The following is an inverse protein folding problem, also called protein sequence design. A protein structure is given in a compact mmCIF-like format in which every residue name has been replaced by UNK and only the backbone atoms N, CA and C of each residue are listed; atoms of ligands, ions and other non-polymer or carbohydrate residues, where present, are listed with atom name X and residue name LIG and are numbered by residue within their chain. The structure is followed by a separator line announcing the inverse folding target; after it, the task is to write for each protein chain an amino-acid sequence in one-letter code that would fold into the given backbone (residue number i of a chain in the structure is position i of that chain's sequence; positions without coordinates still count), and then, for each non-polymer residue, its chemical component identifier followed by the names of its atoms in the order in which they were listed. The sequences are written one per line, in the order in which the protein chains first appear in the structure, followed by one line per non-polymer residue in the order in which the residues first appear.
data_IF_413107878724
#
_entry.id   IF_413107878724
#
_cell.length_a   1.000
_cell.length_b   1.000
_cell.length_c   1.000
_cell.angle_alpha   90.00
_cell.angle_beta   90.00
_cell.angle_gamma   90.00
#
_symmetry.space_group_name_H-M   'P 1'
#
loop_
_entity.id
_entity.type
_entity.pdbx_description
1 polymer ?
#
# COMPACT_ATOMS: atom_id res chain seq x y z
N UNK A 1 -8.37 2.04 10.06
CA UNK A 1 -7.52 2.97 11.11
C UNK A 1 -8.40 4.46 10.97
N UNK A 2 -8.51 5.09 9.81
CA UNK A 2 -9.54 6.35 9.41
C UNK A 2 -10.33 6.61 10.10
N UNK A 3 -11.48 5.21 9.74
CA UNK A 3 -12.75 5.02 10.14
C UNK A 3 -12.66 5.02 11.32
N UNK A 4 -11.84 4.24 12.41
CA UNK A 4 -11.55 4.64 13.67
C UNK A 4 -11.29 5.74 14.55
N UNK A 5 -10.17 6.42 13.77
CA UNK A 5 -9.76 7.90 14.06
C UNK A 5 -11.25 8.62 13.99
N UNK A 6 -12.46 8.32 13.29
CA UNK A 6 -13.12 9.49 12.95
C UNK A 6 -12.70 10.52 11.67
N UNK A 7 -12.24 10.18 11.14
CA UNK A 7 -11.61 10.80 10.07
C UNK A 7 -12.08 10.88 8.26
N UNK A 8 -12.35 12.16 8.25
CA UNK A 8 -12.91 12.30 6.58
C UNK A 8 -12.07 12.10 5.64
N UNK A 9 -10.80 11.75 5.81
CA UNK A 9 -9.84 11.72 5.02
C UNK A 9 -9.91 10.35 3.78
N UNK A 10 -10.41 11.44 2.34
CA UNK A 10 -10.38 10.78 1.25
C UNK A 10 -9.14 9.89 0.37
N UNK A 11 -7.87 10.15 0.43
CA UNK A 11 -6.72 9.94 0.45
C UNK A 11 -5.98 8.77 1.32
N UNK A 12 -5.76 7.52 0.59
CA UNK A 12 -5.26 6.65 1.41
C UNK A 12 -4.10 6.90 2.24
N UNK A 13 -2.96 7.84 1.59
CA UNK A 13 -1.78 8.23 2.39
C UNK A 13 -2.75 9.27 3.69
N UNK A 14 -3.41 10.06 3.58
CA UNK A 14 -3.80 11.19 4.40
C UNK A 14 -4.59 10.24 5.75
N UNK A 15 -5.13 8.94 5.48
CA UNK A 15 -5.90 8.12 6.52
C UNK A 15 -4.73 7.61 7.29
N UNK A 16 -3.26 7.08 6.77
CA UNK A 16 -2.18 7.01 7.24
C UNK A 16 -1.92 8.00 8.31
N UNK A 17 -1.62 9.05 8.05
CA UNK A 17 -1.22 9.77 8.39
C UNK A 17 -1.88 10.02 9.91
N UNK A 18 -3.69 10.09 9.60
CA UNK A 18 -4.35 10.49 10.81
C UNK A 18 -4.30 9.12 11.75
N UNK A 19 -4.07 8.32 11.12
CA UNK A 19 -3.84 7.02 12.26
C UNK A 19 -2.66 7.16 13.13
N UNK A 20 -1.75 7.56 12.66
CA UNK A 20 -0.56 7.76 13.62
C UNK A 20 -0.67 8.70 14.18
N UNK A 21 -1.35 10.02 13.96
CA UNK A 21 -1.72 11.02 15.02
C UNK A 21 -2.78 10.69 15.65
N UNK A 22 -3.52 9.97 15.61
CA UNK A 22 -4.54 9.15 16.84
C UNK A 22 -3.80 8.32 17.48
N UNK A 23 -2.58 7.49 17.20
CA UNK A 23 -1.42 6.67 18.47
C UNK A 23 -2.21 5.36 17.70
N UNK A 24 -2.96 5.18 16.57
CA UNK A 24 -3.36 3.67 16.24
C UNK A 24 -2.52 3.38 15.14
N UNK A 25 -1.59 3.67 14.68
CA UNK A 25 -0.57 3.29 13.69
C UNK A 25 1.10 4.53 14.42
N UNK A 26 1.79 3.09 14.29
CA UNK A 26 3.14 4.12 14.58
C UNK A 26 3.48 4.98 13.60
N UNK A 27 4.63 5.77 13.62
CA UNK A 27 4.90 6.67 12.79
C UNK A 27 5.66 6.27 11.50
N UNK A 28 7.00 5.18 12.21
CA UNK A 28 7.47 4.32 10.86
C UNK A 28 6.56 3.45 10.31
N UNK A 29 5.93 2.81 11.04
CA UNK A 29 4.75 2.30 10.42
C UNK A 29 3.59 2.97 9.27
N UNK A 30 3.16 3.65 9.09
CA UNK A 30 2.35 4.94 8.57
C UNK A 30 3.39 5.15 7.27
N UNK A 31 4.90 5.76 7.39
CA UNK A 31 5.72 5.59 6.87
C UNK A 31 6.05 4.51 5.71
N UNK A 32 6.06 3.73 6.11
CA UNK A 32 5.93 1.95 5.36
C UNK A 32 5.44 1.57 4.42
N UNK A 33 3.75 1.89 4.92
CA UNK A 33 2.48 1.87 4.24
C UNK A 33 2.37 2.60 3.30
N UNK A 34 2.57 3.90 3.59
CA UNK A 34 2.70 5.44 2.52
C UNK A 34 3.96 4.92 1.66
N UNK A 35 4.72 4.38 1.51
CA UNK A 35 5.56 4.31 0.72
C UNK A 35 5.59 2.67 0.08
N UNK A 36 5.20 2.16 0.61
CA UNK A 36 4.49 0.92 -0.39
C UNK A 36 3.53 1.04 -0.99
N UNK A 37 2.40 2.30 -0.68
CA UNK A 37 0.91 2.46 -1.37
C UNK A 37 1.72 3.02 -2.33
N UNK A 38 2.71 4.62 -2.85
CA UNK A 38 2.84 4.72 -3.74
C UNK A 38 3.71 4.01 -4.53
N UNK A 39 4.48 3.34 -4.33
CA UNK A 39 5.40 1.78 -5.09
C UNK A 39 4.23 1.56 -5.50
N UNK A 40 3.43 0.69 -5.46
CA UNK A 40 2.28 0.00 -5.95
C UNK A 40 1.64 0.88 -6.66
N UNK A 41 1.01 1.90 -6.83
CA UNK A 41 0.30 3.08 -7.64
C UNK A 41 1.17 3.30 -8.25
N UNK A 42 2.17 3.46 -8.50
CA UNK A 42 3.52 3.83 -9.71
C UNK A 42 3.57 2.65 -10.35
N UNK A 43 3.95 1.88 -9.90
CA UNK A 43 3.97 0.34 -10.50
C UNK A 43 2.69 -0.18 -10.90
N UNK A 44 1.54 -0.13 -10.85
CA UNK A 44 0.45 -0.06 -11.75
C UNK A 44 0.11 0.85 -12.57
N UNK A 45 0.30 2.39 -12.69
CA UNK A 45 0.23 3.35 -13.38
C UNK A 45 1.18 3.04 -14.70
N UNK A 46 2.23 2.81 -14.76
CA UNK A 46 3.25 2.32 -15.95
C UNK A 46 3.01 1.00 -16.43
N UNK A 47 2.43 0.34 -16.10
CA UNK A 47 1.81 -1.09 -16.44
C UNK A 47 0.59 -0.68 -17.55
N UNK A 48 -0.09 -0.07 -16.75
CA UNK A 48 -1.63 0.57 -17.05
C UNK A 48 -0.72 1.30 -18.85
N UNK A 49 -0.06 2.60 -18.86
CA UNK A 49 0.10 3.60 -19.53
C UNK A 49 0.81 2.79 -21.07
N UNK A 50 1.87 1.86 -20.25
CA UNK A 50 2.44 0.78 -21.71
C UNK A 50 1.11 -0.08 -22.22
N UNK A 51 0.04 -0.30 -21.73
CA UNK A 51 -0.99 -1.08 -21.98
C UNK A 51 -1.76 -0.45 -23.86
N UNK A 52 -1.87 0.86 -22.85
CA UNK A 52 -2.49 1.95 -23.72
C UNK A 52 -1.73 1.81 -25.08
N UNK A 53 -0.77 2.20 -24.72
CA UNK A 53 0.58 2.83 -25.67
C UNK A 53 0.74 1.39 -26.97
N UNK A 54 0.87 0.25 -26.65
CA UNK A 54 0.61 -1.18 -26.80
C UNK A 54 -0.84 -1.31 -27.75
N UNK A 55 -1.78 -0.85 -27.28
CA UNK A 55 -2.84 -0.60 -27.69
C UNK A 55 -3.66 -2.49 -26.95
N UNK A 56 -3.21 -2.26 -26.05
CA UNK A 56 -4.14 -3.97 -25.16
C UNK A 56 -4.74 -3.44 -24.08
N UNK A 57 -5.68 -4.66 -23.66
CA UNK A 57 -6.27 -3.75 -22.30
C UNK A 57 -5.43 -3.56 -21.47
N UNK A 58 -6.27 -2.51 -20.49
CA UNK A 58 -5.55 -1.74 -19.40
C UNK A 58 -6.28 -2.49 -18.31
N UNK A 59 -5.39 -3.01 -17.23
CA UNK A 59 -6.09 -3.91 -16.07
C UNK A 59 -5.00 -3.61 -14.61
N UNK A 60 -5.67 -4.48 -13.56
CA UNK A 60 -4.66 -3.89 -12.52
C UNK A 60 -3.89 -5.06 -12.52
N UNK A 61 -3.62 -6.30 -13.17
CA UNK A 61 -2.97 -6.91 -13.24
C UNK A 61 -1.19 -6.69 -13.85
N UNK A 62 -0.18 -7.54 -12.50
CA UNK A 62 0.98 -6.91 -13.13
C UNK A 62 1.92 -8.24 -13.11
N UNK A 63 2.77 -8.75 -13.69
CA UNK A 63 3.68 -9.98 -13.77
C UNK A 63 4.94 -9.74 -13.08
N UNK A 64 4.89 -10.79 -12.38
CA UNK A 64 6.00 -11.10 -11.15
C UNK A 64 7.25 -11.03 -12.12
N UNK A 65 6.66 -11.73 -12.82
CA UNK A 65 8.20 -12.33 -14.30
C UNK A 65 8.68 -10.77 -14.78
N UNK A 66 7.84 -9.63 -14.72
CA UNK A 66 7.93 -8.08 -15.73
C UNK A 66 8.52 -7.82 -14.40
N UNK A 67 8.83 -7.71 -13.67
CA UNK A 67 9.22 -6.67 -12.42
C UNK A 67 11.45 -7.09 -12.36
N UNK A 68 11.82 -5.73 -12.89
CA UNK A 68 13.38 -5.89 -12.39
C UNK A 68 13.38 -6.22 -10.91
N UNK A 69 14.85 -6.62 -10.63
CA UNK A 69 15.40 -7.21 -9.13
C UNK A 69 15.18 -6.39 -8.36
N UNK A 70 15.20 -5.02 -8.31
CA UNK A 70 14.83 -3.86 -7.83
C UNK A 70 13.48 -3.65 -7.39
N UNK A 71 12.52 -3.78 -8.66
CA UNK A 71 10.82 -4.04 -8.34
C UNK A 71 10.29 -4.65 -7.30
N UNK A 72 10.99 -5.81 -7.78
CA UNK A 72 10.52 -7.25 -6.64
C UNK A 72 11.04 -7.21 -5.34
N UNK A 73 12.68 -6.47 -4.76
CA UNK A 73 12.57 -6.36 -3.49
C UNK A 73 11.86 -5.09 -3.00
N UNK A 74 11.63 -3.99 -4.02
CA UNK A 74 10.53 -3.33 -2.93
C UNK A 74 9.63 -3.62 -2.86
N UNK A 75 8.46 -4.61 -3.69
CA UNK A 75 7.49 -5.09 -3.54
C UNK A 75 7.45 -6.09 -2.53
N UNK A 76 8.28 -6.97 -2.05
CA UNK A 76 8.36 -7.57 -0.84
C UNK A 76 8.57 -6.97 0.26
N UNK A 77 9.30 -6.02 0.24
CA UNK A 77 9.78 -4.58 1.29
C UNK A 77 8.00 -4.29 1.99
N UNK A 78 7.39 -4.11 0.71
CA UNK A 78 5.57 -3.72 0.62
C UNK A 78 5.03 -4.44 1.08
N UNK A 79 4.78 -5.55 0.42
CA UNK A 79 4.31 -6.86 1.08
C UNK A 79 4.05 -7.10 2.59
N UNK A 80 5.78 -7.32 3.52
CA UNK A 80 5.64 -7.14 4.87
C UNK A 80 5.33 -5.88 5.57
N UNK A 81 6.06 -4.86 5.00
CA UNK A 81 4.97 -3.56 5.83
C UNK A 81 3.46 -3.72 5.86
N UNK A 82 2.43 -4.63 4.68
CA UNK A 82 1.11 -4.36 4.96
C UNK A 82 0.81 -5.67 5.84
N UNK A 83 1.77 -7.08 5.55
CA UNK A 83 1.19 -7.72 6.32
C UNK A 83 1.60 -7.82 7.95
N UNK A 84 2.50 -7.16 8.43
CA UNK A 84 2.91 -6.38 9.85
C UNK A 84 1.88 -5.59 10.57
N UNK A 85 1.23 -4.85 9.95
CA UNK A 85 0.27 -3.83 9.66
C UNK A 85 -1.41 -4.73 9.98
N UNK A 86 -1.48 -5.92 9.23
CA UNK A 86 -2.97 -6.51 9.22
C UNK A 86 -2.72 -7.51 10.99
N UNK A 87 -1.48 -7.71 10.81
CA UNK A 87 -1.29 -8.25 12.13
C UNK A 87 -1.56 -7.72 13.43
N UNK A 88 -0.84 -6.66 13.24
CA UNK A 88 -0.94 -5.79 14.49
C UNK A 88 -2.13 -5.44 14.52
N UNK A 89 -3.13 -5.26 13.79
CA UNK A 89 -4.79 -5.08 13.44
C UNK A 89 -5.41 -5.99 14.10
N UNK A 90 -5.03 -7.69 13.41
CA UNK A 90 -5.89 -8.73 14.36
C UNK A 90 -5.94 -8.82 15.82
N UNK A 91 -4.60 -8.23 15.92
CA UNK A 91 -4.15 -8.18 17.43
C UNK A 91 -5.05 -7.59 18.11
N UNK A 92 -5.02 -6.71 17.29
CA UNK A 92 -5.95 -5.17 18.84
C UNK A 92 -7.40 -5.62 18.69
N UNK A 93 -7.84 -5.96 17.64
CA UNK A 93 -9.19 -6.36 17.57
C UNK A 93 -9.97 -7.51 17.92
N UNK A 94 -9.04 -8.66 18.23
CA UNK A 94 -9.19 -10.23 18.79
C UNK A 94 -9.87 -10.94 17.79
N UNK A 95 -9.31 -10.43 16.42
CA UNK A 95 -10.13 -11.09 14.76
C UNK A 95 -9.60 -12.85 14.84
N UNK A 96 -8.91 -13.36 15.84
CA UNK A 96 -8.38 -14.53 15.86
C UNK A 96 -9.37 -15.57 16.24
#
# INVERSE_FOLDING_TARGET
YALMAGSLAKGTVERFKVAAEAGTLSLEGAERLEEAFRFFFALRLKHQLRALEEGKEVSNRVLWSSLSPGERRKALEGFRAIAEMQESTANRFQLR
#
